data_IF_391812489836
#
_entry.id   IF_391812489836
#
_cell.length_a   1.000
_cell.length_b   1.000
_cell.length_c   1.000
_cell.angle_alpha   90.00
_cell.angle_beta   90.00
_cell.angle_gamma   90.00
#
_symmetry.space_group_name_H-M   'P 1'
#
loop_
_entity.id
_entity.type
_entity.pdbx_description
1 polymer ?
#
# COMPACT_ATOMS: atom_id res chain seq x y z
N UNK A 1 2.29 -61.15 78.41
CA UNK A 1 3.43 -60.52 78.11
C UNK A 1 3.93 -60.71 76.34
N UNK A 2 3.87 -59.58 75.51
CA UNK A 2 4.29 -58.26 76.27
C UNK A 2 3.97 -57.57 75.05
N UNK A 3 3.33 -56.12 74.93
CA UNK A 3 2.44 -55.40 74.52
C UNK A 3 3.88 -54.12 73.28
N UNK A 4 3.92 -54.23 71.62
CA UNK A 4 5.36 -53.40 71.28
C UNK A 4 4.12 -52.24 71.07
N UNK A 5 4.91 -51.05 71.92
CA UNK A 5 4.46 -49.84 71.55
C UNK A 5 5.20 -49.27 69.76
N UNK A 6 4.17 -48.82 69.18
CA UNK A 6 4.57 -47.99 68.16
C UNK A 6 4.70 -46.73 68.24
N UNK A 7 5.41 -45.67 68.63
CA UNK A 7 5.95 -44.59 68.97
C UNK A 7 6.61 -43.75 67.40
N UNK A 8 5.89 -43.09 67.50
CA UNK A 8 6.51 -42.18 66.49
C UNK A 8 6.73 -41.85 64.49
N UNK A 9 7.18 -41.18 63.84
CA UNK A 9 6.03 -39.67 63.89
C UNK A 9 5.34 -39.07 62.36
N UNK A 10 4.90 -38.28 62.21
CA UNK A 10 4.65 -37.30 61.77
C UNK A 10 5.54 -37.18 60.67
N UNK A 11 5.61 -37.24 59.36
CA UNK A 11 6.30 -37.26 58.57
C UNK A 11 5.24 -37.54 56.89
N UNK A 12 3.84 -37.15 57.36
CA UNK A 12 2.96 -37.26 56.02
C UNK A 12 2.18 -35.79 55.76
N UNK A 13 2.90 -35.09 56.73
CA UNK A 13 1.99 -33.65 56.39
C UNK A 13 2.60 -32.62 55.92
N UNK A 14 3.74 -32.69 55.35
CA UNK A 14 4.07 -31.59 54.55
C UNK A 14 4.78 -31.63 53.13
N UNK A 15 3.66 -32.42 52.45
CA UNK A 15 4.12 -32.82 51.25
C UNK A 15 3.11 -31.95 50.21
N UNK A 16 1.78 -31.75 51.01
CA UNK A 16 0.75 -31.23 50.35
C UNK A 16 0.57 -29.44 50.17
N UNK A 17 1.65 -28.80 50.38
CA UNK A 17 1.82 -27.70 50.72
C UNK A 17 3.04 -26.77 49.71
N UNK A 18 3.13 -27.36 48.73
CA UNK A 18 3.74 -27.41 47.52
C UNK A 18 2.95 -27.14 46.31
N UNK A 19 1.71 -27.35 46.12
CA UNK A 19 1.10 -26.75 45.06
C UNK A 19 1.28 -25.21 44.67
N UNK A 20 2.41 -24.69 44.39
CA UNK A 20 2.68 -23.42 44.05
C UNK A 20 2.01 -23.48 43.10
N UNK A 21 0.53 -22.70 43.44
CA UNK A 21 -0.74 -21.58 42.18
C UNK A 21 0.65 -21.40 41.12
N UNK A 22 1.15 -21.71 40.26
CA UNK A 22 1.54 -21.11 38.61
C UNK A 22 0.36 -20.97 38.19
N UNK A 23 -0.80 -20.16 38.71
CA UNK A 23 -1.43 -19.85 37.68
C UNK A 23 -1.12 -18.52 37.36
N UNK A 24 -1.07 -18.50 35.91
CA UNK A 24 -0.26 -17.54 35.25
C UNK A 24 -0.98 -15.64 35.87
N UNK A 25 -0.23 -15.16 35.89
CA UNK A 25 -0.42 -13.51 36.49
C UNK A 25 -1.72 -12.64 35.16
N UNK A 26 -2.32 -12.25 35.65
CA UNK A 26 -3.84 -11.63 34.76
C UNK A 26 -3.02 -10.86 33.11
N UNK A 27 -1.75 -10.23 33.47
CA UNK A 27 -0.89 -9.96 31.89
C UNK A 27 -0.68 -11.29 31.61
N UNK A 28 -0.07 -12.51 31.60
CA UNK A 28 0.22 -13.23 31.31
C UNK A 28 -0.88 -14.28 30.67
N UNK A 29 -2.11 -13.94 31.30
CA UNK A 29 -3.25 -14.45 30.75
C UNK A 29 -4.09 -13.70 28.80
N UNK A 30 -3.76 -12.62 29.65
CA UNK A 30 -3.72 -11.26 28.47
C UNK A 30 -3.09 -11.47 27.62
N UNK A 31 -1.72 -11.83 27.16
CA UNK A 31 -0.56 -12.16 26.64
C UNK A 31 -0.74 -13.58 25.50
N UNK A 32 -1.31 -14.45 26.54
CA UNK A 32 -1.54 -15.52 25.82
C UNK A 32 -3.16 -15.28 24.88
N UNK A 33 -4.08 -15.47 25.45
CA UNK A 33 -5.31 -14.64 24.45
C UNK A 33 -5.06 -13.97 23.46
N UNK A 34 -4.29 -12.72 23.52
CA UNK A 34 -3.64 -12.34 22.22
C UNK A 34 -2.95 -12.65 20.86
N UNK A 35 -2.03 -13.73 21.89
CA UNK A 35 -1.20 -14.63 20.84
C UNK A 35 -2.10 -15.77 20.18
N UNK A 36 -2.69 -16.87 20.89
CA UNK A 36 -3.93 -16.98 20.41
C UNK A 36 -5.22 -16.67 19.01
N UNK A 37 -5.62 -15.51 19.21
CA UNK A 37 -6.45 -14.83 18.90
C UNK A 37 -5.52 -14.45 17.86
N UNK A 38 -4.30 -13.90 17.58
CA UNK A 38 -3.50 -13.82 15.89
C UNK A 38 -3.32 -15.30 15.68
N UNK A 39 -2.83 -16.46 16.21
CA UNK A 39 -2.39 -17.05 15.37
C UNK A 39 -4.03 -17.32 14.77
N UNK A 40 -4.87 -17.66 15.48
CA UNK A 40 -6.59 -18.12 14.97
C UNK A 40 -6.62 -16.94 13.54
N UNK A 41 -6.45 -16.19 13.80
CA UNK A 41 -6.85 -14.78 12.53
C UNK A 41 -5.68 -15.31 11.15
N UNK A 42 -4.40 -15.29 11.77
CA UNK A 42 -3.26 -15.86 10.83
C UNK A 42 -3.72 -17.25 9.75
N UNK A 43 -4.54 -18.44 10.56
CA UNK A 43 -4.75 -19.68 10.04
C UNK A 43 -5.82 -19.67 8.89
N UNK A 44 -6.79 -18.55 9.63
CA UNK A 44 -8.20 -18.28 8.96
C UNK A 44 -7.70 -17.43 7.36
N UNK A 45 -6.64 -16.79 7.21
CA UNK A 45 -6.43 -15.65 6.04
C UNK A 45 -4.87 -16.19 4.70
N UNK A 46 -4.58 -17.46 5.51
CA UNK A 46 -3.39 -17.97 5.33
C UNK A 46 -3.59 -18.06 4.15
N UNK A 47 -4.36 -18.38 3.11
CA UNK A 47 -4.82 -18.62 1.55
C UNK A 47 -4.80 -17.84 0.93
N UNK A 48 -5.68 -17.39 1.96
CA UNK A 48 -6.18 -15.55 1.08
C UNK A 48 -5.51 -14.44 0.76
N UNK A 49 -4.53 -14.43 2.12
CA UNK A 49 -3.41 -13.21 2.11
C UNK A 49 -2.47 -13.13 0.92
N UNK A 50 -1.92 -13.95 0.17
CA UNK A 50 -1.28 -13.80 -1.07
C UNK A 50 -1.87 -13.05 -2.06
N UNK A 51 -3.08 -13.29 -2.45
CA UNK A 51 -3.97 -12.99 -3.56
C UNK A 51 -4.20 -11.39 -3.24
N UNK A 52 -4.43 -11.33 -1.45
CA UNK A 52 -4.30 -9.89 -1.31
C UNK A 52 -3.65 -8.87 -1.00
N UNK A 53 -2.29 -9.49 -1.17
CA UNK A 53 -1.21 -8.46 -0.97
C UNK A 53 -0.91 -8.40 -2.71
N UNK A 54 -1.22 -9.21 -3.59
CA UNK A 54 -0.85 -9.26 -4.87
C UNK A 54 -1.39 -8.25 -5.47
N UNK A 55 -3.30 -8.04 -4.73
CA UNK A 55 -3.87 -7.05 -5.59
C UNK A 55 -3.21 -5.53 -5.02
N UNK A 56 -2.84 -5.60 -4.13
CA UNK A 56 -2.36 -4.70 -3.68
C UNK A 56 -1.06 -4.10 -4.12
N UNK A 57 -0.35 -4.86 -4.21
CA UNK A 57 0.86 -4.31 -5.33
C UNK A 57 0.57 -4.00 -6.67
N UNK A 58 -0.05 -4.50 -7.55
CA UNK A 58 -0.87 -4.03 -8.44
C UNK A 58 -1.16 -2.82 -8.49
N UNK A 59 -2.28 -2.57 -7.86
CA UNK A 59 -3.22 -1.21 -7.48
C UNK A 59 -2.38 -0.17 -7.05
N UNK A 60 -0.85 -0.47 -6.60
CA UNK A 60 -0.08 0.76 -6.12
C UNK A 60 0.94 1.15 -7.26
N UNK A 61 1.00 -0.27 -8.32
CA UNK A 61 1.93 0.42 -9.72
C UNK A 61 0.81 0.56 -10.32
N UNK A 62 0.16 0.32 -10.33
CA UNK A 62 -1.26 1.27 -11.46
C UNK A 62 -1.01 2.62 -11.02
N UNK A 63 -1.31 3.03 -9.46
CA UNK A 63 -1.41 4.05 -9.45
C UNK A 63 -0.04 5.21 -9.79
N UNK A 64 1.27 4.36 -9.61
CA UNK A 64 2.30 4.53 -9.89
C UNK A 64 2.68 5.24 -11.26
N UNK A 65 2.34 3.99 -11.94
CA UNK A 65 2.52 4.33 -13.59
C UNK A 65 1.54 5.06 -14.14
N UNK A 66 -0.29 5.74 -13.42
CA UNK A 66 -0.95 6.73 -14.05
C UNK A 66 -0.10 8.02 -13.71
N UNK A 67 0.52 7.99 -12.59
CA UNK A 67 1.12 9.12 -11.87
C UNK A 67 2.34 9.54 -12.94
N UNK A 68 2.92 9.10 -13.61
CA UNK A 68 4.28 9.04 -14.12
C UNK A 68 3.99 9.67 -15.67
N UNK A 69 2.73 9.54 -16.14
CA UNK A 69 2.48 9.95 -17.20
C UNK A 69 2.44 11.38 -17.26
N UNK A 70 3.65 11.84 -18.26
CA UNK A 70 3.35 13.12 -18.59
C UNK A 70 2.82 13.85 -20.06
N UNK A 71 2.18 14.87 -20.10
CA UNK A 71 1.88 15.62 -20.96
C UNK A 71 2.61 15.66 -22.36
N UNK A 72 2.27 15.46 -23.71
CA UNK A 72 3.39 15.65 -24.76
C UNK A 72 2.81 16.24 -25.62
N UNK A 73 3.51 17.46 -25.82
CA UNK A 73 2.60 18.39 -26.71
C UNK A 73 2.32 18.24 -28.45
N UNK A 74 1.85 18.86 -28.97
CA UNK A 74 1.67 18.87 -30.82
C UNK A 74 3.05 19.09 -30.91
N UNK A 75 3.36 18.64 -32.44
CA UNK A 75 4.42 19.78 -33.12
C UNK A 75 3.63 21.18 -33.09
N UNK A 76 4.76 22.17 -33.01
CA UNK A 76 4.08 23.22 -33.80
C UNK A 76 4.25 23.97 -34.94
N UNK A 77 3.67 24.46 -35.52
CA UNK A 77 3.88 25.05 -36.97
C UNK A 77 5.42 25.35 -36.87
N UNK A 78 6.18 25.35 -37.80
CA UNK A 78 7.34 25.62 -38.16
C UNK A 78 7.36 26.97 -39.39
N UNK A 79 8.32 27.98 -38.97
CA UNK A 79 8.30 29.04 -39.82
C UNK A 79 9.08 28.90 -41.01
N UNK A 80 8.94 29.11 -42.29
CA UNK A 80 9.38 28.89 -43.33
C UNK A 80 10.88 28.93 -43.64
N UNK A 81 11.69 28.05 -44.27
CA UNK A 81 13.03 28.19 -44.16
C UNK A 81 13.52 29.28 -44.45
N UNK A 82 14.53 29.99 -43.66
CA UNK A 82 15.14 31.65 -44.16
C UNK A 82 15.84 31.59 -45.57
N UNK A 83 15.97 30.35 -46.48
CA UNK A 83 16.73 30.70 -47.50
C UNK A 83 15.55 30.98 -48.75
N UNK A 84 14.33 29.90 -48.22
CA UNK A 84 13.31 30.29 -49.03
C UNK A 84 12.70 31.42 -48.83
N UNK A 85 12.72 32.13 -47.85
CA UNK A 85 12.33 33.37 -47.60
C UNK A 85 12.44 34.54 -47.94
N UNK A 86 13.89 34.76 -48.35
CA UNK A 86 15.06 35.43 -48.83
C UNK A 86 14.91 35.74 -50.25
N UNK A 87 14.13 34.55 -50.62
CA UNK A 87 13.97 34.78 -52.46
C UNK A 87 12.46 34.91 -52.48
N UNK A 88 11.35 35.61 -51.59
CA UNK A 88 10.28 36.09 -51.51
C UNK A 88 10.69 37.52 -51.93
N UNK A 89 9.36 38.08 -52.32
CA UNK A 89 9.58 39.78 -52.06
C UNK A 89 9.27 40.14 -50.61
N UNK A 90 9.45 41.37 -50.83
CA UNK A 90 8.93 42.14 -48.95
C UNK A 90 7.78 41.53 -48.72
N UNK A 91 6.82 41.92 -50.00
CA UNK A 91 5.33 41.70 -49.96
C UNK A 91 4.97 40.46 -49.08
N UNK A 92 5.34 39.64 -50.06
CA UNK A 92 5.30 38.17 -49.91
C UNK A 92 5.55 37.58 -48.88
N UNK A 93 7.18 37.87 -48.01
CA UNK A 93 7.75 37.98 -46.75
C UNK A 93 6.38 38.09 -45.92
N UNK A 94 5.56 39.44 -45.48
CA UNK A 94 4.86 39.62 -44.91
C UNK A 94 3.60 38.92 -44.77
N UNK A 95 3.16 38.68 -45.75
CA UNK A 95 1.96 37.45 -45.68
C UNK A 95 2.32 36.35 -45.17
N UNK A 96 3.16 35.68 -45.40
CA UNK A 96 4.03 34.59 -44.63
C UNK A 96 4.07 34.23 -43.34
N UNK A 97 4.76 35.61 -42.93
CA UNK A 97 4.83 35.94 -41.50
C UNK A 97 3.45 35.97 -40.53
N UNK A 98 2.31 36.44 -41.37
CA UNK A 98 1.09 37.19 -40.64
C UNK A 98 0.07 35.40 -40.86
N UNK A 99 0.99 34.70 -41.73
CA UNK A 99 0.16 33.46 -42.12
C UNK A 99 0.68 32.43 -41.12
N UNK A 100 1.70 32.34 -40.84
CA UNK A 100 2.41 31.69 -39.64
C UNK A 100 1.90 32.32 -38.14
N UNK A 101 1.89 33.22 -37.94
CA UNK A 101 0.92 33.72 -36.58
C UNK A 101 0.02 33.33 -36.37
N UNK A 102 -0.90 33.31 -37.80
CA UNK A 102 -2.62 32.84 -37.39
C UNK A 102 -2.37 30.93 -37.43
N UNK A 103 -1.06 30.31 -37.86
CA UNK A 103 -0.97 29.41 -38.04
C UNK A 103 -0.50 29.07 -36.57
N UNK A 104 0.25 29.76 -35.41
CA UNK A 104 0.79 29.50 -34.28
C UNK A 104 -0.40 29.34 -33.23
N UNK A 105 -1.13 31.08 -33.39
CA UNK A 105 -2.89 31.26 -32.21
C UNK A 105 -3.87 29.98 -32.75
N UNK A 106 -4.11 29.70 -34.08
CA UNK A 106 -4.58 28.17 -34.26
C UNK A 106 -4.12 27.37 -33.48
N UNK A 107 -3.19 26.94 -33.95
CA UNK A 107 -2.38 25.82 -33.02
C UNK A 107 -2.41 26.15 -31.70
N UNK A 108 -2.51 27.25 -31.11
CA UNK A 108 -2.26 27.61 -29.25
C UNK A 108 -3.68 26.90 -29.01
N UNK A 109 -4.58 27.53 -29.20
CA UNK A 109 -5.92 27.10 -28.84
C UNK A 109 -6.32 25.59 -28.91
N UNK A 110 -5.87 24.94 -30.20
CA UNK A 110 -6.05 23.46 -30.18
C UNK A 110 -4.90 22.82 -29.08
N UNK A 111 -4.09 22.98 -28.58
CA UNK A 111 -3.54 22.40 -27.78
C UNK A 111 -3.36 22.85 -26.13
N UNK A 112 -4.24 23.98 -26.04
CA UNK A 112 -4.87 23.98 -25.04
C UNK A 112 -6.12 23.23 -24.45
N UNK A 113 -7.11 22.94 -25.55
CA UNK A 113 -8.16 22.05 -25.35
C UNK A 113 -7.28 20.59 -25.55
N UNK A 114 -6.77 20.35 -25.63
CA UNK A 114 -5.92 18.75 -26.18
C UNK A 114 -5.44 18.64 -24.41
N UNK A 115 -4.90 19.29 -23.84
CA UNK A 115 -3.93 19.92 -22.55
C UNK A 115 -5.10 19.91 -21.71
N UNK A 116 -6.47 20.56 -21.70
CA UNK A 116 -7.47 20.34 -20.78
C UNK A 116 -7.73 18.93 -20.65
N UNK A 117 -8.35 18.40 -22.09
CA UNK A 117 -8.99 17.07 -21.61
C UNK A 117 -7.99 16.02 -21.67
N UNK A 118 -6.78 16.12 -21.48
CA UNK A 118 -6.09 15.21 -20.98
C UNK A 118 -5.87 15.53 -19.70
N UNK A 119 -5.76 16.83 -18.86
CA UNK A 119 -5.68 16.65 -17.41
C UNK A 119 -7.10 16.53 -16.69
N UNK A 120 -8.44 16.70 -17.16
CA UNK A 120 -9.27 16.07 -16.97
C UNK A 120 -9.32 14.62 -16.83
N UNK A 121 -9.11 13.81 -17.96
CA UNK A 121 -8.96 12.31 -18.22
C UNK A 121 -7.59 11.55 -17.17
N UNK A 122 -6.15 12.36 -16.82
CA UNK A 122 -5.67 12.09 -15.50
C UNK A 122 -6.14 12.15 -14.48
N UNK A 123 -6.68 13.17 -14.15
CA UNK A 123 -7.51 13.73 -13.08
C UNK A 123 -8.22 12.35 -12.46
N UNK A 124 -9.07 12.04 -13.21
CA UNK A 124 -10.07 10.88 -13.72
C UNK A 124 -9.55 9.40 -12.80
N UNK A 125 -8.59 9.10 -13.85
CA UNK A 125 -7.68 8.39 -13.75
C UNK A 125 -6.72 7.86 -12.35
N UNK A 126 -6.16 9.05 -12.48
CA UNK A 126 -5.43 8.80 -10.96
C UNK A 126 -6.26 8.90 -9.59
N UNK A 127 -7.35 9.19 -9.73
CA UNK A 127 -8.61 9.46 -8.63
C UNK A 127 -9.34 7.60 -8.67
N UNK A 128 -9.45 7.36 -9.72
CA UNK A 128 -9.44 5.88 -9.98
C UNK A 128 -8.33 5.00 -9.24
N UNK A 129 -7.28 5.11 -9.96
CA UNK A 129 -6.48 4.48 -9.18
C UNK A 129 -6.17 4.48 -7.75
N UNK A 130 -6.26 5.66 -7.62
CA UNK A 130 -6.53 6.00 -5.73
C UNK A 130 -6.97 5.09 -5.07
N UNK A 131 -8.39 5.13 -5.33
CA UNK A 131 -9.74 4.61 -5.29
C UNK A 131 -9.65 3.09 -5.03
N UNK A 132 -9.37 2.59 -6.14
CA UNK A 132 -8.91 0.56 -6.51
C UNK A 132 -7.15 0.26 -5.21
N UNK A 133 -6.40 1.16 -5.28
CA UNK A 133 -5.29 1.27 -3.57
C UNK A 133 -6.05 1.17 -2.61
N UNK A 134 -6.90 2.28 -2.17
CA UNK A 134 -7.63 2.35 -0.88
C UNK A 134 -8.66 1.04 -0.74
N UNK A 135 -9.48 0.53 -1.69
CA UNK A 135 -9.95 -0.55 -1.61
C UNK A 135 -9.18 -2.03 -1.64
N UNK A 136 -8.33 -1.83 -1.69
CA UNK A 136 -6.96 -2.85 -1.56
C UNK A 136 -6.80 -2.95 -0.24
N UNK A 137 -6.12 -1.73 0.23
CA UNK A 137 -5.56 -1.52 1.57
C UNK A 137 -6.49 -1.84 2.37
N UNK A 138 -7.86 -1.49 2.22
CA UNK A 138 -8.76 -1.66 3.28
C UNK A 138 -9.19 -3.25 3.52
N UNK A 139 -8.74 -4.25 2.30
CA UNK A 139 -9.16 -5.78 2.46
C UNK A 139 -8.23 -6.11 3.46
N UNK A 140 -7.06 -5.33 3.32
CA UNK A 140 -5.47 -6.04 3.96
C UNK A 140 -5.71 -5.24 5.36
N UNK A 141 -6.47 -4.58 5.97
CA UNK A 141 -7.19 -3.84 6.99
C UNK A 141 -8.51 -4.48 7.48
N UNK A 142 -9.00 -5.11 6.72
CA UNK A 142 -9.69 -6.13 7.83
C UNK A 142 -9.11 -7.57 8.05
N UNK A 143 -8.12 -8.03 7.64
CA UNK A 143 -7.10 -8.94 7.91
C UNK A 143 -6.47 -8.94 9.32
N UNK A 144 -5.96 -7.50 9.03
CA UNK A 144 -4.74 -7.49 10.27
C UNK A 144 -4.32 -5.71 10.14
N UNK A 145 -4.95 -5.12 10.56
CA UNK A 145 -4.29 -3.67 10.10
C UNK A 145 -2.61 -2.87 10.23
N UNK A 146 -1.89 -3.90 11.09
CA UNK A 146 -0.48 -3.61 11.28
C UNK A 146 0.35 -4.00 9.66
N UNK A 147 -0.54 -4.71 9.42
CA UNK A 147 0.08 -5.15 8.04
C UNK A 147 0.21 -4.34 6.60
N UNK A 148 -0.46 -2.63 7.29
CA UNK A 148 0.27 -1.73 7.08
C UNK A 148 0.48 -0.54 7.27
N UNK A 149 1.55 0.38 6.67
CA UNK A 149 2.10 1.32 7.53
C UNK A 149 1.48 2.84 7.49
N UNK A 150 0.76 3.80 8.69
CA UNK A 150 0.00 4.63 8.43
C UNK A 150 0.88 5.76 7.71
N UNK A 151 0.17 6.48 7.12
CA UNK A 151 0.27 7.66 6.05
C UNK A 151 -0.81 7.97 5.13
N UNK A 152 -0.72 9.10 4.65
CA UNK A 152 -1.59 9.59 3.68
C UNK A 152 -1.92 8.49 2.46
N UNK A 153 -0.90 7.85 1.85
CA UNK A 153 -1.12 6.63 1.03
C UNK A 153 -0.32 5.71 1.81
N UNK A 154 -1.54 4.41 1.83
CA UNK A 154 -1.22 3.20 2.43
C UNK A 154 0.28 2.84 1.69
N UNK A 155 1.17 1.91 2.52
CA UNK A 155 2.21 0.89 2.04
C UNK A 155 1.92 -0.09 2.94
N UNK A 156 2.70 -1.69 2.35
CA UNK A 156 3.22 -2.50 3.19
C UNK A 156 4.31 -2.44 3.73
N UNK A 157 3.72 -3.38 5.14
CA UNK A 157 4.62 -3.41 6.09
C UNK A 157 5.16 -4.24 6.16
N UNK A 158 6.20 -5.24 5.80
CA UNK A 158 6.41 -5.91 4.94
C UNK A 158 7.08 -6.86 6.52
N UNK A 159 7.98 -6.27 7.23
CA UNK A 159 8.56 -7.08 8.06
C UNK A 159 7.12 -7.48 9.43
N UNK A 160 5.85 -6.68 9.11
CA UNK A 160 4.84 -7.45 9.61
C UNK A 160 4.00 -8.86 9.06
N UNK A 161 4.35 -8.27 7.39
CA UNK A 161 3.93 -9.04 6.38
C UNK A 161 4.50 -10.36 6.49
N UNK A 162 5.55 -10.44 6.57
CA UNK A 162 6.51 -11.84 6.08
C UNK A 162 6.36 -12.36 8.44
N UNK A 163 6.05 -11.97 9.13
CA UNK A 163 6.24 -12.16 10.38
C UNK A 163 4.55 -12.80 10.74
N UNK A 164 2.99 -12.27 10.10
CA UNK A 164 2.22 -12.84 9.78
C UNK A 164 1.97 -14.13 9.19
N UNK A 165 2.54 -13.84 8.10
CA UNK A 165 2.44 -14.92 6.92
C UNK A 165 2.81 -16.23 7.23
N UNK A 166 3.84 -16.31 8.14
CA UNK A 166 4.41 -17.89 8.91
C UNK A 166 3.06 -18.15 9.83
N UNK A 167 2.39 -17.85 10.20
CA UNK A 167 1.56 -18.22 11.57
C UNK A 167 2.09 -18.91 12.31
N UNK A 168 3.03 -18.80 13.17
CA UNK A 168 3.94 -19.36 14.10
C UNK A 168 3.58 -18.59 15.52
N UNK A 169 3.87 -19.22 16.18
CA UNK A 169 3.00 -18.94 17.55
C UNK A 169 4.17 -17.95 18.47
N UNK A 170 5.59 -18.30 18.00
CA UNK A 170 6.83 -17.36 18.39
C UNK A 170 6.51 -15.98 18.02
N UNK A 171 6.19 -16.54 16.84
CA UNK A 171 6.28 -14.64 16.16
C UNK A 171 5.37 -13.89 16.54
N UNK A 172 4.35 -14.07 17.93
CA UNK A 172 3.70 -13.42 18.52
C UNK A 172 3.45 -13.53 19.58
N UNK A 173 4.80 -12.96 20.30
CA UNK A 173 5.08 -12.90 21.60
C UNK A 173 5.35 -11.55 21.99
#
# INVERSE_FOLDING_TARGET
>A
MIRRFRLLPLLAVLLLASCRSNAPSPQERERLAEQQRLLSLCKRHQERLPALVERFNTAQAQLTAVRAKAYVPGPAPQPLDPEEQRRLTIYDQQAEQDLYEQAVDAWRRQEAERRERWERQQTSEEATAAEALNRAAAALRQVYPELLLAGAEPRLNQPELERFSRCQPEQFR
#
